data_IF_252376364939
#
_entry.id   IF_252376364939
#
_cell.length_a   1.000
_cell.length_b   1.000
_cell.length_c   1.000
_cell.angle_alpha   90.00
_cell.angle_beta   90.00
_cell.angle_gamma   90.00
#
_symmetry.space_group_name_H-M   'P 1'
#
loop_
_entity.id
_entity.type
_entity.pdbx_description
1 polymer ?
#
# COMPACT_ATOMS: atom_id res chain seq x y z
N UNK A 1 4.33 -5.02 17.11
CA UNK A 1 2.79 -3.97 17.07
C UNK A 1 2.17 -4.95 16.09
N UNK A 2 0.48 -5.48 15.93
CA UNK A 2 0.26 -6.61 15.26
C UNK A 2 -1.02 -5.57 14.09
N UNK A 3 -1.21 -5.76 12.82
CA UNK A 3 -1.88 -4.73 12.37
C UNK A 3 -3.20 -6.09 11.56
N UNK A 4 -4.22 -6.00 11.16
CA UNK A 4 -5.04 -6.91 10.38
C UNK A 4 -5.94 -5.89 9.50
N UNK A 5 -6.44 -6.76 8.54
CA UNK A 5 -7.17 -6.58 7.65
C UNK A 5 -7.97 -7.89 6.79
N UNK A 6 -9.05 -7.38 6.45
CA UNK A 6 -10.21 -8.56 5.77
C UNK A 6 -10.37 -8.14 4.84
N UNK A 7 -10.57 -8.77 3.13
CA UNK A 7 -11.44 -8.01 2.35
C UNK A 7 -11.95 -9.04 1.61
N UNK A 8 -13.29 -8.67 0.71
CA UNK A 8 -14.02 -10.05 -0.08
C UNK A 8 -12.72 -10.65 -1.71
N UNK A 9 -13.13 -11.56 -1.57
CA UNK A 9 -12.36 -12.38 -2.71
C UNK A 9 -13.74 -12.36 -3.49
N UNK A 10 -13.94 -12.08 -4.78
CA UNK A 10 -14.95 -12.28 -5.56
C UNK A 10 -14.33 -12.83 -7.08
N UNK A 11 -14.76 -14.37 -7.66
CA UNK A 11 -14.36 -14.60 -8.52
C UNK A 11 -13.76 -14.67 -9.78
N UNK A 12 -12.83 -13.26 -9.72
CA UNK A 12 -11.42 -12.75 -10.82
C UNK A 12 -10.66 -12.45 -9.64
N UNK A 13 -9.81 -13.12 -9.90
CA UNK A 13 -8.46 -13.03 -8.64
C UNK A 13 -7.37 -12.63 -9.28
N UNK A 14 -7.75 -12.15 -10.86
CA UNK A 14 -6.49 -11.57 -12.09
C UNK A 14 -6.07 -10.32 -11.18
N UNK A 15 -6.51 -9.54 -11.02
CA UNK A 15 -6.66 -8.32 -10.49
C UNK A 15 -5.54 -8.00 -8.97
N UNK A 16 -5.53 -9.68 -8.26
CA UNK A 16 -5.09 -9.51 -7.00
C UNK A 16 -3.29 -10.53 -7.56
N UNK A 17 -3.62 -11.06 -8.47
CA UNK A 17 -2.59 -11.71 -9.18
C UNK A 17 -1.63 -10.58 -9.62
N UNK A 18 -2.31 -9.98 -10.61
CA UNK A 18 -1.19 -8.97 -10.77
C UNK A 18 -0.20 -8.15 -9.83
N UNK A 19 -1.10 -7.91 -8.51
CA UNK A 19 -0.09 -7.21 -7.45
C UNK A 19 0.68 -8.01 -6.67
N UNK A 20 0.76 -9.42 -7.32
CA UNK A 20 1.87 -10.74 -6.54
C UNK A 20 2.43 -11.21 -7.56
N UNK A 21 2.43 -10.88 -8.90
CA UNK A 21 3.29 -10.79 -9.57
C UNK A 21 3.87 -9.77 -10.31
N UNK A 22 5.17 -9.99 -8.93
CA UNK A 22 6.43 -8.74 -9.35
C UNK A 22 7.23 -10.30 -9.64
N UNK A 23 7.79 -10.14 -11.25
CA UNK A 23 8.48 -10.97 -11.95
C UNK A 23 9.70 -11.69 -10.91
N UNK A 24 10.58 -10.93 -10.10
CA UNK A 24 11.73 -11.26 -9.90
C UNK A 24 11.22 -12.60 -8.68
N UNK A 25 10.17 -12.86 -8.28
CA UNK A 25 9.44 -14.01 -7.43
C UNK A 25 9.36 -15.50 -7.91
N UNK A 26 9.38 -14.93 -8.97
CA UNK A 26 8.18 -16.36 -9.57
C UNK A 26 9.45 -17.07 -10.84
N UNK A 27 10.61 -17.53 -10.31
CA UNK A 27 11.34 -18.27 -10.91
C UNK A 27 11.28 -19.82 -10.44
N UNK A 28 10.39 -20.82 -10.90
CA UNK A 28 10.16 -21.86 -11.02
C UNK A 28 9.22 -22.30 -12.27
N UNK A 29 8.20 -21.91 -13.21
CA UNK A 29 7.37 -23.09 -13.77
C UNK A 29 8.06 -24.08 -14.47
N UNK A 30 8.02 -24.80 -13.36
CA UNK A 30 8.34 -26.53 -13.51
C UNK A 30 6.72 -26.96 -13.67
N UNK A 31 5.67 -27.97 -13.87
CA UNK A 31 4.77 -28.09 -14.00
C UNK A 31 3.95 -28.61 -12.93
N UNK A 32 2.83 -27.60 -13.29
CA UNK A 32 1.48 -27.90 -12.40
C UNK A 32 0.40 -28.51 -13.59
N UNK A 33 0.22 -29.72 -13.83
CA UNK A 33 -0.96 -29.92 -14.67
C UNK A 33 -2.08 -29.39 -14.03
N UNK A 34 -2.85 -28.66 -14.35
CA UNK A 34 -3.76 -28.05 -13.92
C UNK A 34 -4.81 -29.10 -13.74
N UNK A 35 -5.92 -29.33 -12.53
CA UNK A 35 -6.58 -30.01 -12.18
C UNK A 35 -8.09 -28.56 -13.12
N UNK A 36 -8.53 -29.76 -14.23
CA UNK A 36 -10.25 -29.14 -14.81
C UNK A 36 -10.97 -29.06 -13.73
N UNK A 37 -11.04 -27.64 -13.90
CA UNK A 37 -11.73 -26.64 -12.85
C UNK A 37 -13.11 -25.98 -13.38
N UNK A 38 -14.35 -27.02 -13.28
CA UNK A 38 -15.66 -26.09 -14.07
C UNK A 38 -16.52 -25.28 -13.84
N UNK A 39 -15.04 -24.09 -12.78
CA UNK A 39 -15.88 -22.83 -12.58
C UNK A 39 -15.32 -22.09 -12.13
N UNK A 40 -15.27 -20.62 -12.49
CA UNK A 40 -15.08 -19.20 -12.22
C UNK A 40 -14.29 -19.08 -10.83
N UNK A 41 -15.21 -19.47 -9.51
CA UNK A 41 -15.71 -19.58 -8.54
C UNK A 41 -14.93 -21.04 -7.89
N UNK A 42 -14.77 -21.90 -8.26
CA UNK A 42 -13.75 -22.55 -7.87
C UNK A 42 -12.21 -22.37 -8.21
N UNK A 43 -11.95 -21.73 -9.23
CA UNK A 43 -10.54 -21.44 -9.69
C UNK A 43 -10.31 -20.05 -8.89
N UNK A 44 -11.15 -19.31 -8.30
CA UNK A 44 -10.98 -17.89 -7.97
C UNK A 44 -10.46 -18.25 -5.99
N UNK A 45 -11.40 -19.31 -5.38
CA UNK A 45 -11.10 -20.26 -4.31
C UNK A 45 -9.71 -21.04 -4.24
N UNK A 46 -9.36 -21.61 -4.91
CA UNK A 46 -7.81 -22.22 -5.52
C UNK A 46 -7.16 -20.92 -5.40
N UNK A 47 -6.76 -20.70 -6.28
CA UNK A 47 -5.96 -19.61 -5.94
C UNK A 47 -5.60 -18.43 -4.76
N UNK A 48 -6.66 -18.16 -4.35
CA UNK A 48 -6.34 -17.48 -2.81
C UNK A 48 -5.97 -19.32 -1.84
N UNK A 49 -5.89 -20.20 -1.54
CA UNK A 49 -5.57 -21.03 -0.89
C UNK A 49 -4.20 -21.38 -1.68
N UNK A 50 -4.03 -21.43 -2.72
CA UNK A 50 -2.66 -21.29 -3.22
C UNK A 50 -1.59 -20.87 -2.67
N UNK A 51 -2.19 -19.02 -2.90
CA UNK A 51 -0.96 -18.16 -2.46
C UNK A 51 -1.04 -18.38 -0.97
N UNK A 52 -1.94 -18.88 0.06
CA UNK A 52 -1.82 -18.51 0.94
C UNK A 52 -1.03 -19.96 1.69
N UNK A 53 -0.81 -21.00 0.89
CA UNK A 53 0.01 -22.11 1.51
C UNK A 53 1.14 -22.35 0.47
N UNK A 54 1.63 -21.30 -0.25
CA UNK A 54 3.06 -21.50 -1.05
C UNK A 54 3.96 -22.19 0.00
N UNK A 55 4.48 -23.14 -0.45
CA UNK A 55 5.61 -23.85 0.43
C UNK A 55 6.81 -23.30 1.09
N UNK A 56 7.51 -22.28 -0.41
CA UNK A 56 8.45 -21.65 0.01
C UNK A 56 8.40 -20.12 0.79
N UNK A 57 6.95 -20.23 1.41
CA UNK A 57 6.36 -18.74 2.49
C UNK A 57 6.25 -19.26 4.03
N UNK A 58 5.50 -20.74 3.61
CA UNK A 58 5.38 -21.00 4.98
C UNK A 58 6.09 -22.41 5.53
N UNK A 59 7.19 -22.67 4.59
CA UNK A 59 7.72 -23.64 5.23
C UNK A 59 9.14 -23.26 6.10
N UNK A 60 9.33 -23.85 6.72
CA UNK A 60 11.12 -24.02 7.80
C UNK A 60 11.63 -25.11 8.02
N UNK A 61 12.68 -25.54 7.41
CA UNK A 61 13.79 -26.37 7.64
C UNK A 61 14.50 -26.65 9.11
N UNK A 62 14.50 -27.16 10.30
CA UNK A 62 15.06 -27.30 10.70
C UNK A 62 15.38 -28.52 11.41
N UNK A 63 16.57 -28.84 11.53
CA UNK A 63 17.63 -30.08 12.12
C UNK A 63 17.07 -30.69 13.61
N UNK A 64 16.64 -31.88 13.38
CA UNK A 64 16.48 -32.53 14.99
C UNK A 64 17.36 -33.04 15.35
N UNK A 65 17.13 -33.56 16.38
CA UNK A 65 18.66 -33.95 17.16
C UNK A 65 19.42 -35.13 16.67
N UNK A 66 19.00 -35.77 15.76
CA UNK A 66 19.49 -36.66 15.20
C UNK A 66 20.58 -35.90 13.80
N UNK A 67 20.15 -34.87 13.60
CA UNK A 67 20.76 -34.09 12.41
C UNK A 67 20.03 -34.28 11.24
N UNK A 68 19.29 -34.79 11.44
CA UNK A 68 18.02 -34.87 10.01
C UNK A 68 16.85 -33.64 9.91
N UNK A 69 17.30 -33.26 8.29
CA UNK A 69 16.61 -31.82 7.88
C UNK A 69 15.01 -32.34 8.18
N UNK A 70 14.25 -31.62 9.02
CA UNK A 70 12.80 -31.57 9.40
C UNK A 70 12.48 -30.33 8.48
N UNK A 71 11.25 -30.65 7.83
CA UNK A 71 10.31 -29.08 7.27
C UNK A 71 9.19 -29.00 8.12
N UNK A 72 9.24 -27.95 8.91
CA UNK A 72 8.13 -27.60 9.33
C UNK A 72 7.16 -26.55 9.14
N UNK A 73 5.77 -27.41 8.40
CA UNK A 73 5.32 -26.03 7.81
C UNK A 73 4.14 -25.25 8.75
N UNK A 74 3.90 -24.35 8.38
CA UNK A 74 2.94 -23.18 9.27
C UNK A 74 1.80 -22.49 8.31
N UNK A 75 1.05 -23.87 8.33
CA UNK A 75 -0.44 -24.10 7.44
C UNK A 75 -1.23 -25.18 8.27
N UNK A 76 -2.23 -24.71 9.03
CA UNK A 76 -3.55 -24.98 9.94
C UNK A 76 -5.07 -24.58 9.34
N UNK A 77 -5.39 -25.57 9.46
CA UNK A 77 -7.07 -25.28 9.13
C UNK A 77 -8.06 -25.37 10.69
N UNK A 78 -8.80 -24.51 10.22
CA UNK A 78 -10.12 -25.03 11.16
C UNK A 78 -11.33 -25.27 10.63
N UNK A 79 -11.92 -26.14 11.34
CA UNK A 79 -12.91 -26.48 10.76
C UNK A 79 -12.72 -27.46 9.15
N UNK A 80 -11.67 -27.39 8.88
CA UNK A 80 -11.31 -28.06 7.45
C UNK A 80 -9.36 -28.42 7.76
N UNK A 81 -9.56 -29.60 6.70
CA UNK A 81 -7.93 -30.27 6.37
C UNK A 81 -7.24 -28.72 5.41
N UNK A 82 -6.31 -28.91 5.59
CA UNK A 82 -5.11 -28.08 5.18
C UNK A 82 -5.15 -28.29 3.81
N UNK A 83 -4.43 -29.75 3.44
CA UNK A 83 -4.21 -30.63 2.05
C UNK A 83 -5.84 -30.36 1.53
N UNK A 84 -7.19 -30.38 1.59
CA UNK A 84 -8.27 -30.48 1.20
C UNK A 84 -9.17 -29.34 1.67
N UNK A 85 -9.11 -28.09 1.78
CA UNK A 85 -9.59 -27.05 2.72
C UNK A 85 -10.44 -26.43 0.91
N UNK A 86 -9.48 -26.78 0.13
CA UNK A 86 -10.82 -25.80 -1.17
C UNK A 86 -11.99 -26.85 -1.52
N UNK A 87 -11.54 -28.23 -1.84
CA UNK A 87 -12.75 -29.29 -2.10
C UNK A 87 -13.86 -29.47 -0.70
N UNK A 88 -13.22 -29.22 0.76
CA UNK A 88 -14.29 -29.38 1.90
C UNK A 88 -14.92 -28.12 1.65
N UNK A 89 -14.81 -26.96 1.27
CA UNK A 89 -14.92 -25.28 0.93
C UNK A 89 -16.22 -25.67 -0.13
N UNK A 90 -15.68 -26.29 -1.11
CA UNK A 90 -16.54 -26.19 -2.46
C UNK A 90 -17.88 -27.22 -1.69
N UNK A 91 -17.44 -27.87 -1.19
CA UNK A 91 -19.03 -28.87 -0.41
C UNK A 91 -19.74 -28.46 0.15
N UNK A 92 -19.00 -27.53 1.30
CA UNK A 92 -20.40 -26.93 1.93
C UNK A 92 -20.73 -26.25 0.96
N UNK A 93 -20.25 -25.32 -0.01
CA UNK A 93 -21.27 -24.34 -1.51
C UNK A 93 -21.78 -25.15 -1.43
N UNK A 94 -21.74 -26.22 -1.92
CA UNK A 94 -22.85 -27.22 -3.08
C UNK A 94 -24.05 -27.33 -2.42
N UNK A 95 -23.54 -28.36 -1.15
CA UNK A 95 -24.71 -28.59 0.00
C UNK A 95 -25.63 -27.62 -0.20
N UNK A 96 -25.45 -26.51 -0.18
CA UNK A 96 -26.30 -25.02 0.67
C UNK A 96 -26.23 -25.06 -0.75
N UNK A 97 -26.25 -25.20 -2.34
CA UNK A 97 -26.57 -24.46 -3.32
C UNK A 97 -26.72 -22.64 -3.51
N UNK A 98 -24.85 -22.33 -2.75
CA UNK A 98 -24.42 -21.40 -2.51
C UNK A 98 -22.99 -20.88 -2.95
N UNK A 99 -22.58 -21.06 -4.22
CA UNK A 99 -21.68 -21.47 -5.27
C UNK A 99 -21.11 -20.15 -5.68
N UNK A 100 -22.56 -19.24 -6.52
CA UNK A 100 -22.11 -18.28 -6.65
C UNK A 100 -21.92 -16.87 -5.31
N UNK A 101 -21.57 -15.97 -6.16
CA UNK A 101 -20.94 -14.52 -5.53
C UNK A 101 -19.49 -14.45 -5.09
N UNK A 102 -19.68 -13.75 -3.59
CA UNK A 102 -18.04 -13.79 -3.24
C UNK A 102 -18.02 -15.17 -2.36
N UNK A 103 -16.78 -15.72 -3.10
CA UNK A 103 -16.07 -16.66 -3.12
C UNK A 103 -15.29 -16.91 -1.47
N UNK A 104 -14.81 -16.84 -1.20
CA UNK A 104 -14.05 -16.30 0.24
C UNK A 104 -13.79 -14.89 0.87
N UNK A 105 -13.31 -14.41 2.25
CA UNK A 105 -12.51 -13.42 2.41
C UNK A 105 -11.03 -13.92 2.94
N UNK A 106 -10.62 -13.11 2.28
CA UNK A 106 -8.95 -13.11 2.79
C UNK A 106 -8.68 -12.23 3.29
N UNK A 107 -8.13 -12.11 4.44
CA UNK A 107 -7.56 -11.48 5.67
C UNK A 107 -6.31 -11.67 5.83
N UNK A 108 -5.50 -10.62 6.51
CA UNK A 108 -4.23 -10.86 7.58
C UNK A 108 -4.27 -10.05 8.83
N UNK A 109 -3.47 -10.95 9.21
CA UNK A 109 -2.37 -10.51 10.65
C UNK A 109 -1.13 -10.45 10.63
N UNK A 110 -0.47 -8.91 10.53
CA UNK A 110 1.24 -9.12 10.44
C UNK A 110 1.31 -8.80 11.65
N UNK A 111 2.94 -8.84 12.24
CA UNK A 111 3.08 -8.14 13.19
C UNK A 111 4.41 -8.00 13.20
N UNK A 112 5.24 -7.00 14.10
CA UNK A 112 6.22 -5.92 14.34
C UNK A 112 7.31 -6.82 13.55
N UNK A 113 8.43 -6.30 13.26
CA UNK A 113 9.83 -6.94 12.69
C UNK A 113 10.61 -7.57 14.39
N UNK A 114 10.55 -8.95 14.13
CA UNK A 114 11.59 -9.23 15.31
C UNK A 114 10.86 -9.20 16.81
N UNK A 115 9.66 -9.46 16.79
CA UNK A 115 8.60 -9.40 17.78
C UNK A 115 8.05 -10.70 17.84
N UNK A 116 7.86 -11.52 16.92
CA UNK A 116 6.98 -13.14 17.29
C UNK A 116 8.26 -13.70 16.54
N UNK A 117 8.09 -15.65 17.18
CA UNK A 117 8.49 -16.40 16.21
C UNK A 117 7.56 -16.96 14.91
N UNK A 118 7.88 -17.83 14.26
CA UNK A 118 7.03 -18.62 13.38
C UNK A 118 5.81 -19.42 14.16
N UNK A 119 6.09 -19.32 14.68
CA UNK A 119 5.33 -20.70 15.93
C UNK A 119 4.55 -19.94 17.07
N UNK A 120 4.74 -19.14 17.02
CA UNK A 120 3.95 -18.22 18.08
C UNK A 120 3.47 -17.44 17.17
N UNK A 121 3.83 -16.92 16.21
CA UNK A 121 2.80 -16.29 15.17
C UNK A 121 1.56 -16.73 14.74
N UNK A 122 2.28 -18.19 14.43
CA UNK A 122 1.02 -19.42 13.74
C UNK A 122 0.06 -19.68 14.72
N UNK A 123 0.42 -20.07 16.09
CA UNK A 123 -0.35 -20.08 17.22
C UNK A 123 -1.64 -19.25 17.25
N UNK A 124 -1.33 -17.85 17.41
CA UNK A 124 -1.67 -16.56 17.40
C UNK A 124 -3.12 -16.86 16.27
N UNK A 125 -2.49 -16.73 15.10
CA UNK A 125 -3.45 -16.81 14.19
C UNK A 125 -4.37 -17.81 14.63
N UNK A 126 -4.30 -19.09 14.34
CA UNK A 126 -5.33 -19.96 14.50
C UNK A 126 -5.71 -19.49 15.80
N UNK A 127 -5.53 -19.04 17.05
CA UNK A 127 -6.55 -18.86 17.99
C UNK A 127 -7.03 -17.93 17.48
N UNK A 128 -7.01 -17.01 16.98
CA UNK A 128 -7.69 -15.75 16.24
C UNK A 128 -9.16 -16.13 15.52
N UNK A 129 -8.12 -16.76 14.36
CA UNK A 129 -9.50 -17.83 13.19
C UNK A 129 -10.39 -18.54 14.24
N UNK A 130 -10.08 -19.57 15.12
CA UNK A 130 -10.79 -20.20 16.08
C UNK A 130 -11.93 -19.36 16.96
N UNK A 131 -11.35 -18.02 17.42
CA UNK A 131 -12.44 -17.28 18.31
C UNK A 131 -13.40 -16.32 17.35
N UNK A 132 -12.67 -16.07 15.97
CA UNK A 132 -14.06 -14.83 15.03
C UNK A 132 -14.79 -16.43 13.91
N UNK A 133 -14.32 -17.05 13.75
CA UNK A 133 -15.25 -17.99 12.46
C UNK A 133 -14.90 -19.76 12.70
N UNK A 134 -14.49 -20.06 13.83
CA UNK A 134 -14.23 -21.49 14.36
C UNK A 134 -15.62 -21.98 14.74
N UNK A 135 -17.22 -21.43 15.20
CA UNK A 135 -17.84 -21.41 15.57
C UNK A 135 -18.73 -22.01 14.03
N UNK A 136 -18.89 -21.59 12.95
CA UNK A 136 -19.79 -21.66 11.76
C UNK A 136 -18.61 -21.66 10.50
N UNK A 137 -17.52 -21.16 10.36
CA UNK A 137 -17.26 -21.14 9.22
C UNK A 137 -15.79 -21.96 9.25
N UNK A 138 -15.09 -22.64 7.65
CA UNK A 138 -13.75 -23.04 7.59
C UNK A 138 -13.01 -21.91 7.42
N UNK A 139 -11.86 -21.67 7.80
CA UNK A 139 -10.72 -21.19 7.81
C UNK A 139 -9.55 -22.28 7.35
N UNK A 140 -8.51 -21.39 6.72
CA UNK A 140 -7.58 -21.64 6.05
C UNK A 140 -6.46 -20.79 6.68
N UNK A 141 -5.53 -20.74 7.61
CA UNK A 141 -4.76 -20.16 8.35
C UNK A 141 -3.08 -20.46 7.66
N UNK A 142 -2.33 -19.85 7.46
CA UNK A 142 -0.93 -19.89 6.88
C UNK A 142 -0.02 -18.24 7.06
N UNK A 143 0.48 -19.07 8.23
CA UNK A 143 2.13 -18.20 8.39
C UNK A 143 3.34 -17.85 7.29
N UNK A 144 2.93 -17.01 6.76
CA UNK A 144 4.23 -16.51 6.22
C UNK A 144 5.89 -16.15 6.39
N UNK A 145 6.90 -17.11 6.01
CA UNK A 145 8.40 -16.46 6.54
C UNK A 145 8.96 -15.88 5.40
N UNK A 146 8.56 -15.42 4.36
CA UNK A 146 9.74 -14.96 3.48
C UNK A 146 10.23 -13.38 3.43
N UNK A 147 9.67 -13.20 4.45
CA UNK A 147 10.21 -11.64 5.10
C UNK A 147 10.64 -12.13 6.20
N UNK A 148 12.24 -12.34 6.57
CA UNK A 148 12.77 -13.02 7.75
C UNK A 148 12.49 -11.81 8.98
N UNK A 149 12.06 -10.70 8.76
CA UNK A 149 11.71 -9.73 9.67
C UNK A 149 10.28 -9.08 9.79
N UNK A 150 9.63 -10.22 8.80
CA UNK A 150 7.71 -9.67 9.13
C UNK A 150 6.87 -10.34 9.02
N UNK A 151 7.03 -11.15 9.81
CA UNK A 151 5.77 -12.26 10.46
C UNK A 151 4.44 -11.98 9.86
N UNK A 152 3.57 -12.64 9.35
CA UNK A 152 2.10 -12.46 9.14
C UNK A 152 1.49 -13.66 8.81
N UNK A 153 0.32 -13.71 9.30
CA UNK A 153 -0.71 -14.51 8.87
C UNK A 153 -2.21 -14.22 7.74
N UNK A 154 -1.93 -15.15 7.06
CA UNK A 154 -2.90 -14.85 5.95
C UNK A 154 -3.90 -16.16 6.40
N UNK A 155 -5.20 -15.40 6.14
CA UNK A 155 -6.63 -16.29 6.54
C UNK A 155 -7.43 -16.10 5.31
N UNK A 156 -7.89 -17.34 5.00
CA UNK A 156 -9.01 -18.01 3.90
C UNK A 156 -10.35 -18.01 4.45
N UNK A 157 -11.47 -17.22 4.74
CA UNK A 157 -12.31 -17.89 5.35
C UNK A 157 -13.49 -18.40 4.44
N UNK A 158 -14.32 -19.42 4.36
CA UNK A 158 -14.92 -19.77 3.60
C UNK A 158 -16.30 -18.65 4.38
N UNK A 159 -16.93 -18.49 2.81
CA UNK A 159 -18.15 -17.12 3.19
C UNK A 159 -19.30 -17.93 3.26
N UNK A 160 -19.66 -19.61 3.30
CA UNK A 160 -20.56 -20.17 3.54
C UNK A 160 -20.40 -21.03 4.52
N UNK A 161 -21.81 -20.98 5.84
CA UNK A 161 -21.82 -21.61 7.09
C UNK A 161 -21.40 -23.33 6.94
N UNK A 162 -20.77 -23.89 7.10
CA UNK A 162 -20.49 -25.48 7.46
C UNK A 162 -22.10 -25.98 8.73
N UNK A 163 -22.35 -25.18 9.00
CA UNK A 163 -23.80 -25.52 10.21
C UNK A 163 -25.29 -25.03 9.49
N UNK A 164 -25.82 -23.98 8.95
CA UNK A 164 -26.99 -23.42 8.82
C UNK A 164 -27.02 -23.14 7.10
N UNK A 165 -25.57 -22.95 6.67
CA UNK A 165 -25.54 -22.25 5.22
C UNK A 165 -25.66 -20.87 5.10
N UNK A 166 -25.21 -20.23 6.27
CA UNK A 166 -26.11 -18.49 6.41
C UNK A 166 -24.61 -18.27 5.53
N UNK A 167 -24.74 -17.46 4.89
CA UNK A 167 -23.39 -16.35 4.11
C UNK A 167 -23.16 -15.43 5.15
N UNK A 168 -21.57 -15.50 5.41
CA UNK A 168 -20.92 -14.95 6.33
C UNK A 168 -20.83 -13.24 5.04
N UNK A 169 -21.33 -12.47 5.99
CA UNK A 169 -21.12 -10.64 5.42
C UNK A 169 -20.40 -10.06 6.34
N UNK A 170 -19.07 -9.84 5.89
CA UNK A 170 -18.16 -8.91 6.81
C UNK A 170 -18.60 -7.25 7.14
N UNK A 171 -18.88 -6.86 8.12
CA UNK A 171 -19.76 -5.93 8.83
C UNK A 171 -18.54 -4.86 9.26
N UNK A 172 -18.84 -3.47 9.97
CA UNK A 172 -17.61 -2.76 10.29
C UNK A 172 -17.09 -3.48 11.72
N UNK A 173 -18.53 -3.81 12.36
CA UNK A 173 -18.06 -4.18 13.95
C UNK A 173 -17.21 -5.21 13.30
N UNK A 174 -17.49 -6.50 12.14
CA UNK A 174 -16.37 -7.32 12.39
C UNK A 174 -14.78 -7.03 12.35
N UNK A 175 -14.76 -5.80 11.22
CA UNK A 175 -13.46 -5.31 11.58
C UNK A 175 -12.95 -5.02 12.76
N UNK A 176 -13.72 -4.33 13.55
CA UNK A 176 -13.12 -3.77 14.66
C UNK A 176 -13.11 -5.02 15.80
N UNK A 177 -13.81 -6.03 16.01
CA UNK A 177 -13.93 -7.50 16.97
C UNK A 177 -12.66 -7.90 16.03
N UNK A 178 -12.12 -8.26 14.90
CA UNK A 178 -10.82 -8.25 14.66
C UNK A 178 -9.34 -8.34 14.92
N UNK A 179 -9.84 -6.57 15.06
CA UNK A 179 -8.18 -5.96 15.90
C UNK A 179 -8.49 -6.12 16.93
N UNK A 180 -9.47 -5.71 17.88
CA UNK A 180 -9.68 -6.01 19.30
C UNK A 180 -8.73 -7.66 20.17
N UNK A 181 -9.89 -8.54 19.25
CA UNK A 181 -9.27 -10.24 19.41
C UNK A 181 -7.77 -9.99 19.22
N UNK A 182 -7.20 -10.17 17.80
CA UNK A 182 -5.69 -9.66 17.67
C UNK A 182 -5.08 -9.08 18.80
N UNK A 183 -5.55 -7.94 19.01
CA UNK A 183 -4.65 -6.91 19.73
C UNK A 183 -4.70 -7.49 21.94
N UNK A 184 -5.86 -8.36 21.80
CA UNK A 184 -5.63 -9.43 23.34
C UNK A 184 -4.80 -10.38 23.00
N UNK A 185 -4.89 -11.58 22.06
CA UNK A 185 -4.03 -11.89 21.82
C UNK A 185 -2.62 -11.79 21.78
N UNK A 186 -2.03 -10.69 21.48
CA UNK A 186 -0.97 -10.31 21.07
C UNK A 186 -0.63 -9.14 22.48
N UNK A 187 -1.19 -8.74 23.30
CA UNK A 187 -0.99 -8.19 24.86
C UNK A 187 -0.77 -10.28 25.38
N UNK A 188 -1.56 -11.07 25.66
CA UNK A 188 -1.50 -12.33 25.64
C UNK A 188 0.18 -12.99 26.03
N UNK A 189 0.43 -12.60 24.53
CA UNK A 189 1.48 -13.35 24.38
C UNK A 189 3.03 -12.40 24.59
N UNK A 190 2.32 -11.48 24.85
CA UNK A 190 3.68 -10.20 25.62
C UNK A 190 4.40 -9.56 24.45
N UNK A 191 2.96 -9.30 23.00
CA UNK A 191 3.64 -8.98 22.24
C UNK A 191 3.13 -7.39 22.01
N UNK A 192 4.07 -6.48 21.33
CA UNK A 192 3.16 -5.06 21.64
C UNK A 192 2.11 -4.70 20.45
N UNK A 193 1.14 -4.09 20.88
CA UNK A 193 -0.19 -3.57 20.10
C UNK A 193 -0.41 -2.18 20.15
N UNK A 194 -0.98 -1.58 19.04
CA UNK A 194 -1.49 0.07 18.28
C UNK A 194 -2.13 0.47 20.05
N UNK A 195 -1.78 1.26 20.32
CA UNK A 195 -2.44 1.58 21.92
C UNK A 195 -3.73 2.84 21.39
N UNK A 196 -2.90 3.64 20.40
CA UNK A 196 -4.11 4.97 19.97
C UNK A 196 -4.30 5.41 18.40
N UNK A 197 -4.59 3.86 17.61
CA UNK A 197 -4.93 3.71 16.36
C UNK A 197 -5.42 5.56 15.39
N UNK A 198 -4.42 5.79 14.83
CA UNK A 198 -4.64 7.62 14.31
C UNK A 198 -5.78 7.32 12.82
N UNK A 199 -6.88 7.03 13.33
CA UNK A 199 -8.03 6.96 12.12
C UNK A 199 -7.75 8.29 10.78
N UNK A 200 -8.07 7.87 9.58
CA UNK A 200 -7.76 8.37 8.34
C UNK A 200 -6.15 8.88 8.06
N UNK A 201 -5.54 8.35 8.63
CA UNK A 201 -4.06 8.56 8.32
C UNK A 201 -3.49 7.13 7.56
N UNK A 202 -4.00 6.58 7.63
CA UNK A 202 -2.98 5.28 6.50
C UNK A 202 -2.59 5.98 5.42
N UNK A 203 -1.21 5.49 4.90
CA UNK A 203 -0.82 6.17 3.99
C UNK A 203 -0.57 4.94 2.90
N UNK A 204 -0.97 5.02 1.65
CA UNK A 204 -1.05 3.96 0.93
C UNK A 204 0.83 3.16 0.77
N UNK A 205 0.85 2.18 0.91
CA UNK A 205 2.18 1.69 1.05
C UNK A 205 3.02 1.74 0.22
N UNK A 206 3.00 2.24 -1.26
CA UNK A 206 3.98 2.92 -2.08
C UNK A 206 4.43 4.38 -1.31
N UNK A 207 3.56 5.08 -1.05
CA UNK A 207 3.74 6.29 -0.43
C UNK A 207 4.68 6.44 1.09
N UNK A 208 4.25 4.82 1.42
CA UNK A 208 5.05 5.00 2.82
C UNK A 208 6.56 4.31 2.60
N UNK A 209 6.89 3.33 1.68
CA UNK A 209 8.00 3.01 0.95
C UNK A 209 8.76 3.73 0.56
N UNK A 210 8.21 4.63 -0.42
CA UNK A 210 8.88 5.85 -1.06
C UNK A 210 10.09 7.02 0.06
N UNK A 211 8.71 7.47 1.39
CA UNK A 211 9.57 8.25 2.49
C UNK A 211 10.64 7.57 3.46
N UNK A 212 10.27 6.22 3.33
CA UNK A 212 11.37 5.56 3.89
C UNK A 212 13.19 5.02 3.10
N UNK A 213 12.62 5.19 1.59
CA UNK A 213 13.77 5.46 0.86
C UNK A 213 13.98 6.98 0.96
N UNK A 214 13.30 7.71 1.32
CA UNK A 214 14.04 9.10 1.20
C UNK A 214 13.47 9.90 -0.26
N UNK A 215 13.03 9.18 -1.12
CA UNK A 215 11.72 9.35 -2.06
C UNK A 215 10.91 10.22 -2.06
N UNK A 216 11.06 11.36 -2.95
CA UNK A 216 9.64 12.54 -2.88
C UNK A 216 8.75 11.93 -3.48
N UNK A 217 7.32 12.13 -2.55
CA UNK A 217 6.29 11.43 -2.77
C UNK A 217 5.49 12.91 -3.37
N UNK A 218 4.53 12.84 -3.95
CA UNK A 218 3.31 13.20 -5.12
C UNK A 218 3.12 14.52 -3.78
N UNK A 219 3.06 14.19 -2.71
CA UNK A 219 2.27 14.99 -1.35
C UNK A 219 3.30 15.77 -0.95
N UNK A 220 4.24 15.24 -0.62
CA UNK A 220 5.27 16.09 -0.66
C UNK A 220 6.29 17.40 -1.19
N UNK A 221 6.16 16.79 -2.66
CA UNK A 221 6.17 18.28 -3.56
C UNK A 221 5.25 18.81 -3.53
N UNK A 222 4.05 18.72 -3.47
CA UNK A 222 2.85 19.81 -3.31
C UNK A 222 3.39 20.32 -1.55
N UNK A 223 3.35 19.82 -1.08
CA UNK A 223 3.94 20.81 0.72
C UNK A 223 4.82 21.57 0.30
N UNK A 224 5.98 21.23 -0.21
CA UNK A 224 7.65 21.59 -0.34
C UNK A 224 7.14 23.47 -1.27
N UNK A 225 6.26 23.32 -2.14
CA UNK A 225 5.84 23.82 -3.54
C UNK A 225 4.93 25.17 -2.96
N UNK A 226 4.01 24.42 -1.70
CA UNK A 226 3.13 25.41 -1.06
C UNK A 226 3.59 26.14 0.07
N UNK A 227 4.81 25.64 0.87
CA UNK A 227 5.72 25.85 1.56
C UNK A 227 6.62 27.39 1.21
N UNK A 228 6.29 26.93 -0.20
CA UNK A 228 7.30 28.05 -0.95
C UNK A 228 6.97 28.89 -1.36
N UNK A 229 5.65 28.79 -2.06
CA UNK A 229 4.45 29.88 -2.41
C UNK A 229 4.27 30.82 -0.78
N UNK A 230 3.90 30.47 0.52
CA UNK A 230 3.93 30.90 1.21
C UNK A 230 4.90 31.73 1.89
N UNK A 231 6.44 31.54 1.61
CA UNK A 231 7.16 32.31 1.74
C UNK A 231 7.70 33.02 1.01
N UNK A 232 7.33 32.72 0.26
CA UNK A 232 7.63 34.23 -1.48
C UNK A 232 5.95 34.93 -1.30
N UNK A 233 5.37 34.95 -0.25
CA UNK A 233 4.29 35.64 -0.33
C UNK A 233 3.88 36.51 0.60
N UNK A 234 3.41 37.80 0.42
CA UNK A 234 2.96 38.88 1.23
C UNK A 234 1.73 38.85 1.45
N UNK A 235 0.86 38.23 0.44
CA UNK A 235 -0.55 38.51 0.52
C UNK A 235 -1.62 37.11 -0.16
N UNK A 236 -2.78 36.76 0.09
CA UNK A 236 -3.35 35.81 -0.07
C UNK A 236 -3.59 35.85 -1.50
N UNK A 237 -3.47 37.08 -2.55
CA UNK A 237 -3.24 36.95 -4.06
C UNK A 237 -1.85 36.28 -4.48
N UNK A 238 -0.86 37.13 -4.00
CA UNK A 238 0.27 36.63 -4.47
C UNK A 238 0.75 34.94 -4.35
N UNK A 239 0.01 34.74 -2.91
CA UNK A 239 -0.15 33.17 -2.53
C UNK A 239 -0.19 32.46 -4.05
N UNK A 240 -1.49 32.54 -4.63
CA UNK A 240 -2.18 32.01 -4.86
C UNK A 240 -2.02 32.18 -6.72
N UNK A 241 -1.21 33.33 -6.95
CA UNK A 241 -0.52 33.69 -8.33
C UNK A 241 0.29 32.99 -8.83
N UNK A 242 1.46 32.57 -7.15
CA UNK A 242 2.64 31.67 -7.25
C UNK A 242 2.36 30.41 -7.64
N UNK A 243 1.14 30.09 -7.04
CA UNK A 243 0.64 28.33 -7.50
C UNK A 243 0.65 28.79 -8.72
N UNK A 244 -0.27 29.33 -9.24
CA UNK A 244 -0.30 28.78 -10.45
C UNK A 244 0.88 29.04 -11.69
N UNK A 245 2.06 30.34 -11.41
CA UNK A 245 2.99 30.15 -11.77
C UNK A 245 3.98 28.94 -12.20
N UNK A 246 3.45 28.14 -10.95
CA UNK A 246 4.66 26.67 -10.84
C UNK A 246 3.13 25.65 -11.73
N UNK A 247 2.57 26.32 -12.38
CA UNK A 247 1.33 25.28 -13.02
C UNK A 247 0.23 24.79 -12.40
N UNK A 248 0.27 25.15 -11.09
CA UNK A 248 -1.08 24.39 -10.17
C UNK A 248 -2.37 25.41 -10.83
N UNK A 249 -3.23 23.69 -11.23
CA UNK A 249 -4.48 24.51 -11.10
C UNK A 249 -5.46 24.62 -9.67
N UNK A 250 -6.03 25.53 -9.79
CA UNK A 250 -6.39 25.97 -7.45
C UNK A 250 -7.60 26.17 -8.09
N UNK A 251 -8.59 25.23 -7.12
CA UNK A 251 -9.61 25.66 -6.40
C UNK A 251 -10.14 26.00 -4.99
N UNK A 252 -10.58 26.93 -4.68
CA UNK A 252 -11.04 27.79 -3.33
C UNK A 252 -12.36 27.20 -2.88
N UNK A 253 -12.69 26.94 -2.34
CA UNK A 253 -13.57 26.30 -1.46
C UNK A 253 -13.64 25.90 0.12
N UNK A 254 -14.00 25.42 1.13
CA UNK A 254 -14.36 25.07 2.34
C UNK A 254 -12.64 24.61 2.43
N UNK A 255 -12.15 23.53 1.50
CA UNK A 255 -11.01 23.45 1.58
C UNK A 255 -10.09 23.94 0.08
N UNK A 256 -8.74 24.56 0.08
CA UNK A 256 -8.05 24.21 -1.16
C UNK A 256 -7.86 23.16 -1.72
N UNK A 257 -8.15 22.69 -3.12
CA UNK A 257 -7.58 22.29 -3.89
C UNK A 257 -6.70 22.23 -4.83
N UNK A 258 -5.82 21.95 -4.66
CA UNK A 258 -4.45 21.76 -6.10
C UNK A 258 -4.41 20.95 -6.95
N UNK A 259 -4.29 21.00 -7.81
CA UNK A 259 -4.11 19.96 -9.11
C UNK A 259 -2.79 20.66 -9.74
N UNK A 260 -1.62 19.08 -9.50
CA UNK A 260 -0.26 19.69 -10.56
C UNK A 260 -1.09 18.94 -11.83
N UNK A 261 0.29 19.34 -12.46
CA UNK A 261 0.21 19.89 -14.19
C UNK A 261 0.17 17.85 -14.41
N UNK A 262 -0.46 17.55 -15.80
CA UNK A 262 -0.59 16.32 -16.53
C UNK A 262 -1.15 14.97 -14.92
N UNK A 263 -2.07 15.86 -13.95
CA UNK A 263 -2.80 14.72 -13.58
C UNK A 263 -4.23 15.17 -12.97
N UNK A 264 -4.92 13.96 -13.49
CA UNK A 264 -6.74 14.17 -13.46
C UNK A 264 -7.42 14.41 -12.44
N UNK A 265 -6.91 14.10 -11.24
CA UNK A 265 -7.09 14.72 -9.49
C UNK A 265 -6.52 15.74 -8.74
N UNK A 266 -7.25 16.58 -8.28
CA UNK A 266 -6.59 17.77 -7.19
C UNK A 266 -6.58 16.65 -5.58
N UNK A 267 -5.51 17.68 -5.02
CA UNK A 267 -5.50 17.21 -3.63
C UNK A 267 -6.17 18.38 -2.43
N UNK A 268 -6.76 17.92 -1.59
CA UNK A 268 -6.87 19.04 -0.86
C UNK A 268 -6.15 19.39 0.26
N UNK A 269 -5.66 20.23 0.48
CA UNK A 269 -4.56 20.99 1.38
C UNK A 269 -4.40 20.30 2.79
N UNK A 270 -5.72 21.44 3.15
CA UNK A 270 -5.78 21.12 4.77
C UNK A 270 -6.65 19.19 4.87
N UNK A 271 -7.36 18.62 4.15
CA UNK A 271 -7.43 17.14 4.53
C UNK A 271 -6.16 16.40 4.40
N UNK A 272 -5.23 16.58 3.19
CA UNK A 272 -4.46 15.70 3.21
C UNK A 272 -3.01 16.30 4.24
N UNK A 273 -2.61 17.39 4.44
CA UNK A 273 -0.86 18.49 4.90
C UNK A 273 -1.80 18.30 6.10
N UNK A 274 -2.74 19.02 6.69
CA UNK A 274 -3.36 19.18 7.93
C UNK A 274 -3.85 20.18 7.86
N UNK A 275 -4.05 20.86 9.19
CA UNK A 275 -4.94 22.06 9.72
C UNK A 275 -3.96 23.64 9.45
N UNK A 276 -2.62 23.41 9.68
CA UNK A 276 -1.67 24.12 9.15
C UNK A 276 -1.67 24.60 8.10
N UNK A 277 -2.45 24.08 6.89
CA UNK A 277 -2.47 24.42 5.45
C UNK A 277 -4.34 24.62 5.24
N UNK A 278 -5.15 24.90 6.23
CA UNK A 278 -6.42 25.98 5.94
C UNK A 278 -5.78 26.75 5.45
N UNK A 279 -7.19 27.74 4.95
CA UNK A 279 -7.10 28.54 4.30
C UNK A 279 -6.75 29.99 5.15
N UNK A 280 -6.83 30.07 6.15
CA UNK A 280 -7.28 30.81 7.82
C UNK A 280 -5.95 30.83 7.96
N UNK A 281 -5.04 29.39 8.16
CA UNK A 281 -3.70 29.57 8.80
C UNK A 281 -2.80 29.89 7.79
N UNK A 282 -2.67 29.38 6.59
CA UNK A 282 -2.05 29.89 5.95
C UNK A 282 -1.62 31.44 5.62
N UNK A 283 -3.14 31.81 5.82
CA UNK A 283 -3.28 33.74 5.78
C UNK A 283 -2.60 34.03 6.90
N UNK A 284 -2.72 33.52 8.05
CA UNK A 284 -1.85 33.90 9.43
C UNK A 284 0.00 33.38 8.80
N UNK A 285 0.12 32.59 8.49
CA UNK A 285 1.77 32.54 8.15
C UNK A 285 2.30 33.68 6.93
N UNK A 286 1.44 33.80 6.10
CA UNK A 286 1.79 34.78 5.35
C UNK A 286 2.39 36.28 6.31
N UNK A 287 0.98 36.61 6.91
CA UNK A 287 1.15 38.32 7.64
C UNK A 287 2.13 37.91 8.53
N UNK A 288 2.23 36.42 9.47
CA UNK A 288 3.87 36.57 10.53
C UNK A 288 5.08 36.94 9.98
N UNK A 289 4.76 37.13 8.06
CA UNK A 289 6.29 37.17 7.38
C UNK A 289 6.57 38.70 7.29
N UNK A 290 7.47 38.96 7.92
CA UNK A 290 8.09 40.33 7.89
C UNK A 290 8.58 40.74 6.21
N UNK A 291 9.24 39.86 6.13
CA UNK A 291 9.48 40.21 4.55
C UNK A 291 9.54 38.69 3.91
N UNK A 292 9.09 38.72 2.65
CA UNK A 292 9.46 37.50 1.71
C UNK A 292 10.70 36.90 1.15
N UNK A 293 11.12 35.95 1.44
CA UNK A 293 12.53 35.38 1.39
C UNK A 293 12.23 35.42 -0.17
N UNK A 294 13.52 36.41 -0.90
CA UNK A 294 14.02 36.23 -1.53
C UNK A 294 15.06 34.87 -2.54
N UNK A 295 14.32 34.56 -3.29
CA UNK A 295 15.32 33.48 -3.98
C UNK A 295 16.24 33.85 -4.30
N UNK A 296 17.64 33.75 -3.63
CA UNK A 296 18.46 33.97 -4.85
C UNK A 296 18.16 33.50 -6.27
N UNK A 297 18.49 34.58 -6.88
CA UNK A 297 18.55 33.90 -8.44
C UNK A 297 19.51 33.49 -8.98
N UNK A 298 19.49 32.58 -9.48
CA UNK A 298 20.90 31.52 -9.63
C UNK A 298 22.51 32.65 -10.18
N UNK A 299 23.52 33.03 -9.36
CA UNK A 299 24.07 34.02 -9.97
C UNK A 299 24.24 33.83 -11.76
N UNK A 300 24.21 34.77 -12.32
CA UNK A 300 24.11 34.91 -13.94
C UNK A 300 25.07 34.27 -14.45
N UNK A 301 25.91 32.90 -15.07
CA UNK A 301 26.50 32.11 -15.14
C UNK A 301 26.75 32.87 -16.39
N UNK A 302 28.24 33.57 -17.00
CA UNK A 302 28.79 34.51 -17.23
C UNK A 302 29.10 33.23 -18.69
N UNK A 303 28.69 33.72 -19.54
CA UNK A 303 28.46 32.16 -20.68
C UNK A 303 30.24 33.40 -21.97
N UNK A 304 31.13 32.93 -21.96
CA UNK A 304 31.78 33.78 -22.33
C UNK A 304 31.78 33.10 -24.22
N UNK A 305 30.91 33.73 -24.83
CA UNK A 305 30.50 33.14 -26.48
C UNK A 305 32.16 33.12 -27.23
N UNK A 306 32.45 32.36 -27.50
CA UNK A 306 33.87 32.16 -28.30
C UNK A 306 33.51 32.35 -30.03
N UNK A 307 33.87 33.63 -30.43
CA UNK A 307 33.24 33.92 -32.17
C UNK A 307 32.74 34.86 -32.14
N UNK A 308 32.54 35.26 -33.50
CA UNK A 308 32.24 36.73 -33.70
C UNK A 308 30.14 36.82 -33.81
N UNK A 309 29.92 37.38 -32.79
CA UNK A 309 28.65 37.66 -32.80
C UNK A 309 27.93 38.14 -33.88
N UNK A 310 28.90 38.62 -34.86
CA UNK A 310 27.94 39.08 -35.75
C UNK A 310 27.64 37.96 -37.26
N UNK A 311 28.67 36.81 -37.01
CA UNK A 311 28.86 35.63 -38.07
C UNK A 311 28.00 34.56 -37.35
N UNK A 312 26.98 34.76 -36.15
CA UNK A 312 25.96 33.77 -35.44
C UNK A 312 24.74 34.28 -36.22
N UNK A 313 24.47 32.95 -37.07
CA UNK A 313 23.13 32.67 -37.61
C UNK A 313 22.01 32.69 -36.17
N UNK A 314 21.16 33.86 -36.36
CA UNK A 314 19.87 33.83 -35.14
C UNK A 314 18.96 32.48 -35.97
N UNK A 315 18.99 31.97 -34.37
CA UNK A 315 18.38 30.39 -34.44
C UNK A 315 16.65 31.31 -34.27
N UNK A 316 15.93 30.13 -35.42
CA UNK A 316 14.33 30.61 -35.32
C UNK A 316 13.89 29.28 -35.13
N UNK A 317 12.24 29.82 -34.57
CA UNK A 317 11.53 28.55 -34.45
C UNK A 317 12.04 28.11 -33.09
N UNK A 318 11.76 26.25 -33.13
CA UNK A 318 11.56 25.31 -32.12
C UNK A 318 13.14 25.68 -31.33
N UNK A 319 14.17 25.57 -32.95
CA UNK A 319 15.79 25.87 -32.36
C UNK A 319 15.92 26.91 -31.23
N UNK A 320 15.22 28.19 -31.39
CA UNK A 320 15.40 28.91 -30.53
C UNK A 320 14.17 29.32 -29.48
N UNK A 321 13.45 28.38 -29.30
CA UNK A 321 12.70 28.14 -28.32
C UNK A 321 13.68 27.15 -27.44
N UNK A 322 14.19 26.17 -27.73
CA UNK A 322 15.24 24.76 -27.17
C UNK A 322 16.05 25.81 -26.45
N UNK A 323 16.45 26.63 -27.31
CA UNK A 323 18.21 27.54 -26.82
C UNK A 323 17.55 28.51 -25.36
N UNK A 324 16.72 28.79 -25.65
CA UNK A 324 15.26 30.04 -24.83
C UNK A 324 15.46 28.63 -23.30
N UNK A 325 15.04 28.08 -23.17
CA UNK A 325 14.36 26.98 -22.38
C UNK A 325 15.73 25.87 -21.87
N UNK A 326 16.95 25.64 -22.26
CA UNK A 326 18.09 24.92 -21.55
C UNK A 326 19.02 26.61 -20.96
N UNK A 327 18.96 28.10 -21.31
CA UNK A 327 19.31 28.70 -20.80
C UNK A 327 18.66 29.26 -19.84
N UNK A 328 17.29 29.15 -19.60
CA UNK A 328 16.46 28.92 -18.43
C UNK A 328 16.21 28.09 -17.38
N UNK A 329 16.94 26.81 -17.88
CA UNK A 329 17.29 25.62 -17.19
C UNK A 329 18.53 25.61 -16.50
N UNK A 330 19.54 26.64 -17.46
CA UNK A 330 21.14 26.26 -16.98
C UNK A 330 21.76 25.27 -17.25
N UNK A 331 21.08 24.31 -18.47
CA UNK A 331 21.83 22.99 -19.06
C UNK A 331 22.68 22.98 -20.24
N UNK A 332 23.39 24.18 -20.51
CA UNK A 332 24.34 24.35 -21.42
C UNK A 332 25.80 23.69 -20.75
N UNK A 333 26.18 22.59 -21.55
CA UNK A 333 27.29 22.12 -21.48
C UNK A 333 28.32 22.90 -21.43
N UNK A 334 28.99 22.85 -20.22
CA UNK A 334 30.00 23.96 -19.51
C UNK A 334 31.33 22.93 -20.46
N UNK A 335 31.87 23.40 -21.40
CA UNK A 335 33.09 22.96 -22.13
C UNK A 335 34.34 22.66 -20.64
N UNK A 336 34.89 21.48 -20.56
CA UNK A 336 35.71 21.60 -19.55
C UNK A 336 36.79 21.84 -20.37
#
# INVERSE_FOLDING_TARGET
>A
MATTSIWRVNGWLGKVLIYIENPDKTENPASFEKPDMDTKEAQGLSDVIEYAIQQKKTGKVTVDDENVPVMQRFVSGVNCSPTTARDEMMAVKKRFGKEEGTVAYHGYQSFAPGEATPEMAHEIGLRLAKALWGEKYQVLVATHLDKSNHLHNHFVVNTVSFIDGIKYHRTEKDYYDMQRESDRLCREYGLSVIANPQRGKSKHYGEWRAEQEGRPTYLSLIKADVDAAIRQSMTERQFFYRLRQMGYDIKVGKDITVRAPGRDSGRKLMRNLGEAYSLENIRRRILAQRRPQREEAPEPKRCRLLGDLKQAKKATGFRALYFHYCYLLGVFPQKQ
#
